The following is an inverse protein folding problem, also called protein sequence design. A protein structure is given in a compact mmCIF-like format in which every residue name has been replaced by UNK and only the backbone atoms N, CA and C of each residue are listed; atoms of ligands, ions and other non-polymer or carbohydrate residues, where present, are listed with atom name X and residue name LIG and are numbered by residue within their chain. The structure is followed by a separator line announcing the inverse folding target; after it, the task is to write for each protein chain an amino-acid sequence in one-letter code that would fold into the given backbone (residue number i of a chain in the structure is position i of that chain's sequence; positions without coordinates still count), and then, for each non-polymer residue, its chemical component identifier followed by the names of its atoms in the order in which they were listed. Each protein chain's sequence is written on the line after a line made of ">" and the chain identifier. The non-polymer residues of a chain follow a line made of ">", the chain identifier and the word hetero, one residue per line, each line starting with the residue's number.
data_IF_636427720719
#
_entry.id   IF_636427720719
#
_cell.length_a   1.000
_cell.length_b   1.000
_cell.length_c   1.000
_cell.angle_alpha   90.00
_cell.angle_beta   90.00
_cell.angle_gamma   90.00
#
_symmetry.space_group_name_H-M   'P 1'
#
loop_
_entity.id
_entity.type
_entity.pdbx_description
1 polymer ?
#
# COMPACT_ATOMS: atom_id res chain seq x y z
N UNK A 1 -36.52 16.36 23.55
CA UNK A 1 -35.10 16.07 23.63
C UNK A 1 -34.85 14.91 23.24
N UNK A 2 -34.84 14.66 22.30
CA UNK A 2 -34.50 15.06 20.43
C UNK A 2 -32.99 15.46 20.73
N UNK A 3 -32.69 14.61 19.58
CA UNK A 3 -31.26 14.47 18.69
C UNK A 3 -29.72 14.01 19.35
N UNK A 4 -29.08 13.59 18.36
CA UNK A 4 -28.87 13.20 17.79
C UNK A 4 -27.32 12.08 17.64
N UNK A 5 -27.71 10.88 17.72
CA UNK A 5 -26.94 10.48 16.14
C UNK A 5 -25.48 10.72 15.70
N UNK A 6 -24.73 9.63 16.30
CA UNK A 6 -23.68 9.58 15.97
C UNK A 6 -23.70 8.39 14.93
N UNK A 7 -23.82 9.06 13.86
CA UNK A 7 -23.37 7.93 12.53
C UNK A 7 -22.51 8.70 11.42
N UNK A 8 -21.10 8.28 11.34
CA UNK A 8 -20.51 8.07 9.93
C UNK A 8 -19.28 7.93 9.91
N UNK A 9 -19.19 6.37 9.59
CA UNK A 9 -18.28 5.97 9.27
C UNK A 9 -17.63 6.62 7.99
N UNK A 10 -16.67 7.15 7.94
CA UNK A 10 -15.99 8.32 7.25
C UNK A 10 -14.66 7.38 6.42
N UNK A 11 -15.16 6.68 6.05
CA UNK A 11 -14.59 6.13 4.73
C UNK A 11 -14.40 6.95 3.74
N UNK A 12 -12.70 7.26 4.15
CA UNK A 12 -12.07 8.30 3.17
C UNK A 12 -11.85 7.66 2.22
N UNK A 13 -13.09 7.83 0.76
CA UNK A 13 -12.70 7.71 -0.26
C UNK A 13 -12.22 8.97 -0.98
N UNK A 14 -11.23 9.25 -0.11
CA UNK A 14 -9.88 10.23 -1.05
C UNK A 14 -8.89 9.14 -2.00
N UNK A 15 -9.42 9.18 -3.27
CA UNK A 15 -8.72 8.85 -4.28
C UNK A 15 -7.31 9.05 -4.03
N UNK A 16 -6.74 8.88 -2.83
CA UNK A 16 -5.11 9.28 -3.18
C UNK A 16 -4.22 9.38 -4.24
N UNK A 17 -4.03 10.25 -4.46
CA UNK A 17 -3.63 10.23 -6.40
C UNK A 17 -2.75 8.76 -6.83
N UNK A 18 -2.46 8.20 -5.88
CA UNK A 18 -1.26 6.74 -5.88
C UNK A 18 -2.32 5.56 -5.91
N UNK A 19 -3.51 5.46 -5.78
CA UNK A 19 -4.60 4.74 -5.89
C UNK A 19 -4.78 4.02 -7.64
N UNK A 20 -4.08 2.43 -7.58
CA UNK A 20 -3.90 2.15 -9.26
C UNK A 20 -5.93 1.93 -9.55
N UNK A 21 -5.91 2.57 -10.98
CA UNK A 21 -6.49 1.74 -11.60
C UNK A 21 -6.82 0.18 -11.54
N UNK A 22 -8.29 0.04 -11.06
CA UNK A 22 -8.35 -1.30 -10.77
C UNK A 22 -9.79 -0.99 -12.17
N UNK A 23 -9.96 -3.11 -12.28
CA UNK A 23 -10.87 -3.28 -12.90
C UNK A 23 -11.89 -4.01 -12.69
N UNK A 24 -13.48 -4.26 -13.73
CA UNK A 24 -14.19 -4.66 -12.88
C UNK A 24 -14.06 -6.10 -12.06
N UNK A 25 -14.46 -6.02 -11.09
CA UNK A 25 -14.18 -7.69 -10.12
C UNK A 25 -13.10 -7.81 -9.83
N UNK A 26 -12.10 -6.52 -9.83
CA UNK A 26 -10.75 -6.21 -8.50
C UNK A 26 -11.19 -5.96 -7.63
N UNK A 27 -10.06 -6.81 -6.45
CA UNK A 27 -10.71 -5.98 -5.40
C UNK A 27 -9.36 -5.09 -4.99
N UNK A 28 -9.70 -4.13 -3.70
CA UNK A 28 -8.79 -2.99 -3.21
C UNK A 28 -8.32 -3.84 -1.67
N UNK A 29 -7.21 -3.44 -1.43
CA UNK A 29 -6.70 -3.41 -0.34
C UNK A 29 -5.56 -2.36 0.43
N UNK A 30 -5.26 -1.68 1.27
CA UNK A 30 -4.44 -1.21 1.62
C UNK A 30 -3.30 -1.73 3.06
N UNK A 31 -1.90 -1.38 2.49
CA UNK A 31 -1.03 -1.77 3.65
C UNK A 31 -0.23 -0.79 3.71
N UNK A 32 -0.34 -0.54 4.87
CA UNK A 32 0.88 0.45 5.75
C UNK A 32 1.92 0.41 6.56
N UNK A 33 3.17 0.19 6.05
CA UNK A 33 4.35 -0.36 6.87
C UNK A 33 5.12 1.32 7.60
N UNK A 34 5.30 1.24 8.74
CA UNK A 34 6.29 2.18 9.14
C UNK A 34 8.40 1.92 9.47
N UNK A 35 8.99 2.74 9.13
CA UNK A 35 10.47 2.58 9.57
C UNK A 35 10.75 1.58 8.14
N UNK A 36 10.33 1.55 7.11
CA UNK A 36 11.08 1.31 5.73
C UNK A 36 10.92 2.01 4.82
N UNK A 37 11.87 1.96 3.61
CA UNK A 37 11.53 3.04 2.52
C UNK A 37 10.91 2.48 1.21
N UNK A 38 10.30 3.73 0.13
CA UNK A 38 9.77 3.03 -0.78
C UNK A 38 10.09 2.40 -1.73
N UNK A 39 11.38 2.74 -1.57
CA UNK A 39 12.18 1.69 -2.53
C UNK A 39 12.38 -0.07 -2.14
N UNK A 40 12.38 -0.33 -0.93
CA UNK A 40 12.39 -1.66 -0.17
C UNK A 40 10.83 -2.38 -0.47
N UNK A 41 9.88 -1.30 -0.70
CA UNK A 41 8.42 -1.58 -0.80
C UNK A 41 8.09 -2.26 -2.26
N UNK A 42 8.88 -1.15 -3.14
CA UNK A 42 8.68 -1.27 -4.76
C UNK A 42 9.66 -2.92 -5.19
N UNK A 43 10.80 -2.78 -4.20
CA UNK A 43 11.93 -3.81 -4.49
C UNK A 43 11.27 -5.03 -4.41
N UNK A 44 10.19 -5.28 -2.83
CA UNK A 44 9.56 -6.49 -2.68
C UNK A 44 8.92 -6.83 -3.78
N UNK A 45 7.86 -5.65 -4.61
CA UNK A 45 6.83 -6.18 -5.54
C UNK A 45 7.44 -6.90 -6.90
N UNK A 46 8.55 -6.25 -6.90
CA UNK A 46 9.59 -6.35 -7.85
C UNK A 46 9.92 -7.95 -8.25
N UNK A 47 10.48 -8.38 -6.79
CA UNK A 47 10.33 -9.84 -6.50
C UNK A 47 9.34 -10.60 -6.92
N UNK A 48 8.17 -10.13 -6.10
CA UNK A 48 7.12 -11.14 -6.52
C UNK A 48 6.55 -11.18 -7.80
N UNK A 49 7.11 -10.23 -8.54
CA UNK A 49 7.00 -10.42 -10.43
C UNK A 49 6.13 -9.35 -10.57
N UNK A 50 6.64 -8.50 -10.33
CA UNK A 50 5.87 -6.38 -10.50
C UNK A 50 6.74 -6.07 -11.50
N UNK A 51 6.43 -4.95 -12.20
CA UNK A 51 7.20 -4.52 -12.99
C UNK A 51 6.72 -2.92 -12.91
N UNK A 52 8.18 -2.31 -12.55
CA UNK A 52 7.51 -0.61 -12.42
C UNK A 52 7.81 0.15 -13.33
N UNK A 53 6.42 0.92 -13.21
CA UNK A 53 5.80 1.73 -14.11
C UNK A 53 6.17 3.48 -13.96
N UNK A 54 6.58 3.84 -14.76
CA UNK A 54 7.07 5.51 -15.18
C UNK A 54 8.34 5.73 -14.55
N UNK A 55 9.01 4.26 -14.08
CA UNK A 55 10.74 4.65 -13.85
C UNK A 55 11.33 3.12 -13.50
N UNK A 56 12.79 3.60 -13.89
CA UNK A 56 13.75 2.36 -13.24
C UNK A 56 14.06 2.47 -11.93
N UNK A 57 13.88 3.42 -11.24
CA UNK A 57 14.37 3.62 -10.07
C UNK A 57 13.47 3.24 -9.34
N UNK A 58 13.87 2.16 -8.10
CA UNK A 58 12.37 1.34 -6.91
C UNK A 58 12.78 2.87 -6.00
N UNK A 59 13.37 3.82 -5.70
CA UNK A 59 13.22 5.08 -4.64
C UNK A 59 12.31 5.54 -5.41
N UNK A 60 11.80 6.10 -6.78
CA UNK A 60 10.56 7.07 -7.26
C UNK A 60 9.92 6.12 -7.44
N UNK A 61 9.43 5.04 -7.53
CA UNK A 61 8.58 4.45 -7.82
C UNK A 61 7.45 4.39 -7.04
N UNK A 62 6.59 4.85 -8.13
CA UNK A 62 5.05 5.12 -7.32
C UNK A 62 4.13 4.29 -7.98
N UNK A 63 4.46 3.34 -8.85
CA UNK A 63 3.61 2.20 -9.33
C UNK A 63 4.33 0.92 -9.55
N UNK A 64 3.51 -0.13 -9.15
CA UNK A 64 4.18 -1.37 -9.83
C UNK A 64 3.18 -2.51 -10.47
N UNK A 65 3.30 -2.90 -11.69
CA UNK A 65 2.08 -3.56 -12.08
C UNK A 65 2.87 -5.21 -12.48
N UNK A 66 1.54 -6.06 -11.83
CA UNK A 66 1.91 -7.53 -11.96
C UNK A 66 1.25 -8.28 -12.60
N UNK A 67 0.86 -9.29 -12.71
CA UNK A 67 0.03 -10.33 -13.47
C UNK A 67 -1.42 -10.29 -12.51
N UNK A 68 -2.43 -10.02 -12.87
CA UNK A 68 -3.32 -9.72 -12.23
C UNK A 68 -3.46 -8.45 -11.31
N UNK A 69 -2.82 -7.80 -10.71
CA UNK A 69 -2.92 -6.95 -9.43
C UNK A 69 -1.64 -5.72 -10.41
N UNK A 70 -2.44 -4.32 -8.93
CA UNK A 70 -1.69 -3.56 -9.35
C UNK A 70 -1.25 -2.66 -8.21
N UNK A 71 -0.22 -1.76 -7.92
CA UNK A 71 0.25 -1.57 -6.59
C UNK A 71 0.39 -0.50 -6.95
N UNK A 72 -0.11 1.05 -5.83
CA UNK A 72 0.63 2.42 -5.61
C UNK A 72 1.28 2.48 -4.66
N UNK A 73 2.44 3.15 -4.52
CA UNK A 73 3.28 3.13 -3.85
C UNK A 73 3.44 4.60 -3.02
N UNK A 74 2.84 4.94 -2.33
CA UNK A 74 3.61 6.53 -1.46
C UNK A 74 4.23 6.31 -0.05
N UNK A 75 5.16 7.08 0.25
CA UNK A 75 6.22 7.49 1.21
C UNK A 75 6.10 8.73 1.69
N UNK A 76 5.77 9.08 3.11
CA UNK A 76 5.59 10.54 4.20
C UNK A 76 6.10 9.86 5.31
N UNK A 77 7.24 11.07 5.76
CA UNK A 77 7.20 11.04 7.36
C UNK A 77 6.54 11.76 8.84
N UNK A 78 6.31 10.57 9.33
CA UNK A 78 5.23 10.47 10.50
C UNK A 78 6.05 10.57 12.20
N UNK A 79 5.21 11.45 12.61
CA UNK A 79 5.60 11.50 14.22
C UNK A 79 5.55 10.10 14.40
N UNK A 80 6.19 9.37 15.38
CA UNK A 80 6.46 7.77 16.06
C UNK A 80 6.30 8.48 17.22
N UNK A 81 7.13 8.94 18.14
CA UNK A 81 7.18 9.20 19.45
C UNK A 81 8.04 10.52 19.82
N UNK A 82 7.52 11.50 20.41
CA UNK A 82 7.69 12.16 21.04
C UNK A 82 8.76 13.56 19.78
N UNK A 83 9.96 13.58 19.69
CA UNK A 83 10.84 13.84 18.31
C UNK A 83 10.64 13.37 17.88
N UNK A 84 10.90 11.84 17.29
CA UNK A 84 10.93 10.89 16.79
C UNK A 84 10.31 11.12 15.66
N UNK A 85 10.61 10.65 14.36
CA UNK A 85 10.09 10.63 13.24
C UNK A 85 10.28 9.21 11.94
N UNK A 86 9.39 8.57 11.61
CA UNK A 86 9.25 7.50 10.53
C UNK A 86 9.25 7.70 9.58
N UNK A 87 9.67 7.32 8.63
CA UNK A 87 9.33 6.99 7.04
C UNK A 87 8.10 5.85 7.31
N UNK A 88 6.77 6.20 6.75
CA UNK A 88 5.52 5.63 6.52
C UNK A 88 5.44 5.42 5.24
N UNK A 89 5.28 4.28 4.51
CA UNK A 89 4.78 4.16 3.39
C UNK A 89 4.01 2.77 3.24
N UNK A 90 3.01 3.69 2.27
CA UNK A 90 1.52 2.83 1.85
C UNK A 90 1.53 2.17 0.71
N UNK A 91 0.52 1.26 0.74
CA UNK A 91 0.78 0.40 -0.83
C UNK A 91 -0.83 0.21 -0.37
N UNK A 92 -1.23 0.49 -1.93
CA UNK A 92 -2.21 0.28 -2.32
C UNK A 92 -2.40 -0.78 -3.42
N UNK A 93 -3.34 -1.46 -2.78
CA UNK A 93 -3.52 -2.84 -4.05
C UNK A 93 -4.91 -2.65 -4.68
N UNK A 94 -4.73 -2.95 -5.88
CA UNK A 94 -5.68 -3.06 -6.81
C UNK A 94 -5.51 -4.52 -7.82
N UNK A 95 -6.55 -5.76 -7.53
CA UNK A 95 -6.17 -7.08 -8.08
C UNK A 95 -7.37 -8.34 -8.16
N UNK A 96 -6.80 -8.85 -9.19
CA UNK A 96 -8.02 -9.86 -9.13
C UNK A 96 -7.92 -10.53 -7.43
N UNK A 97 -9.29 -10.87 -7.02
CA UNK A 97 -9.28 -11.71 -5.85
C UNK A 97 -8.12 -12.65 -5.46
N UNK A 98 -7.84 -14.03 -6.49
CA UNK A 98 -7.22 -14.91 -6.64
C UNK A 98 -5.42 -14.52 -6.35
N UNK A 99 -5.35 -13.30 -7.29
CA UNK A 99 -4.41 -12.77 -7.11
C UNK A 99 -3.76 -11.82 -5.51
N UNK A 100 -4.26 -11.07 -5.34
CA UNK A 100 -4.49 -10.46 -4.17
C UNK A 100 -4.03 -11.64 -2.89
N UNK A 101 -5.08 -12.41 -3.05
CA UNK A 101 -4.71 -13.52 -2.05
C UNK A 101 -3.81 -14.51 -2.27
N UNK A 102 -3.08 -14.33 -2.99
CA UNK A 102 -1.53 -14.67 -3.33
C UNK A 102 -0.49 -14.06 -2.57
N UNK A 103 -0.77 -12.50 -3.10
CA UNK A 103 0.47 -11.86 -2.89
C UNK A 103 0.12 -11.30 -2.13
N UNK A 104 -0.89 -10.82 -1.40
CA UNK A 104 -1.08 -10.14 0.33
C UNK A 104 -0.12 -11.28 1.30
N UNK A 105 -0.31 -12.36 1.61
CA UNK A 105 0.51 -12.77 2.45
C UNK A 105 2.23 -12.76 2.21
N UNK A 106 2.24 -12.81 1.03
CA UNK A 106 3.80 -12.89 1.22
C UNK A 106 4.17 -11.70 1.17
N UNK A 107 3.37 -10.51 0.73
CA UNK A 107 3.78 -8.91 1.01
C UNK A 107 4.13 -9.04 2.42
N UNK A 108 2.85 -9.33 3.26
CA UNK A 108 2.62 -8.84 4.55
C UNK A 108 3.85 -9.78 6.17
N UNK A 109 3.66 -10.95 5.41
CA UNK A 109 5.16 -11.93 5.85
C UNK A 109 6.52 -11.16 6.32
N UNK A 110 6.83 -10.81 5.64
CA UNK A 110 8.30 -10.00 5.79
C UNK A 110 8.01 -8.51 6.55
N UNK A 111 6.89 -7.82 6.73
CA UNK A 111 7.26 -6.90 8.11
C UNK A 111 7.10 -7.69 9.23
N UNK A 112 6.51 -8.72 9.46
CA UNK A 112 6.43 -9.68 10.64
C UNK A 112 7.88 -10.19 11.20
N UNK A 113 8.63 -10.17 10.23
CA UNK A 113 10.05 -11.47 10.54
C UNK A 113 11.63 -10.49 10.79
N UNK A 114 11.21 -9.02 11.12
CA UNK A 114 12.70 -8.04 11.41
C UNK A 114 11.89 -7.52 12.91
N UNK A 115 10.62 -7.99 13.58
CA UNK A 115 10.30 -7.70 15.05
C UNK A 115 10.72 -9.17 15.44
N UNK A 116 11.27 -9.37 16.02
CA UNK A 116 12.38 -10.73 16.72
C UNK A 116 13.27 -10.02 17.41
#
# INVERSE_FOLDING_TARGET
>A
MSDAGDGNDGSVDGASETQPPAEAGWEREEVAYRGISRRLAAHYLVNLGGELIGTDDPAEATRVDGDGWRVGLSAETVKAAGSISLTEVTAEFAGEPEALAELLPKYRQKAMRAGG
#
